data_IF_857301554275
#
_entry.id   IF_857301554275
#
_cell.length_a   1.000
_cell.length_b   1.000
_cell.length_c   1.000
_cell.angle_alpha   90.00
_cell.angle_beta   90.00
_cell.angle_gamma   90.00
#
_symmetry.space_group_name_H-M   'P 1'
#
loop_
_entity.id
_entity.type
_entity.pdbx_description
1 polymer ?
#
# COMPACT_ATOMS: atom_id res chain seq x y z
N UNK A 1 4.85 8.94 9.96
CA UNK A 1 4.15 7.48 10.16
C UNK A 1 4.53 7.08 8.45
N UNK A 2 4.81 5.65 9.08
CA UNK A 2 4.94 4.94 7.25
C UNK A 2 6.45 5.05 6.41
N UNK A 3 7.19 5.82 6.91
CA UNK A 3 8.25 5.87 6.50
C UNK A 3 9.21 5.20 6.02
N UNK A 4 9.24 3.72 6.77
CA UNK A 4 9.48 2.45 6.33
C UNK A 4 9.16 1.98 5.40
N UNK A 5 8.29 2.12 4.84
CA UNK A 5 7.86 1.67 3.84
C UNK A 5 8.64 2.46 2.51
N UNK A 6 9.00 3.57 2.44
CA UNK A 6 10.20 4.58 1.77
C UNK A 6 11.17 3.91 1.77
N UNK A 7 11.85 4.01 2.83
CA UNK A 7 13.24 3.72 3.32
C UNK A 7 13.56 2.33 2.61
N UNK A 8 12.52 1.03 3.02
CA UNK A 8 13.17 -0.29 2.50
C UNK A 8 12.62 0.06 0.74
N UNK A 9 12.02 0.94 0.48
CA UNK A 9 11.47 0.42 -1.15
C UNK A 9 12.42 1.43 -2.12
N UNK A 10 12.43 2.66 -1.41
CA UNK A 10 13.48 3.82 -2.70
C UNK A 10 14.66 3.02 -2.72
N UNK A 11 15.49 2.84 -1.99
CA UNK A 11 16.95 2.20 -2.52
C UNK A 11 16.83 0.78 -3.76
N UNK A 12 15.97 0.42 -4.00
CA UNK A 12 16.04 -0.90 -4.95
C UNK A 12 16.32 -0.81 -6.15
N UNK A 13 15.92 0.32 -7.06
CA UNK A 13 16.47 0.01 -8.31
C UNK A 13 18.09 0.21 -8.46
N UNK A 14 18.79 0.64 -7.25
CA UNK A 14 20.57 0.71 -7.07
C UNK A 14 20.37 -0.56 -6.72
N UNK A 15 19.90 -1.33 -5.84
CA UNK A 15 20.89 -2.49 -5.29
C UNK A 15 21.40 -3.85 -6.22
N UNK A 16 22.04 -3.70 -6.60
CA UNK A 16 23.14 -4.98 -7.23
C UNK A 16 23.43 -6.49 -6.75
N UNK A 17 23.46 -6.42 -5.26
CA UNK A 17 23.43 -7.61 -4.58
C UNK A 17 22.53 -7.08 -3.04
N UNK A 18 22.02 -8.92 -2.55
CA UNK A 18 21.59 -8.58 -1.65
C UNK A 18 22.19 -9.92 -0.39
N UNK A 19 22.28 -9.58 0.52
CA UNK A 19 22.71 -11.18 1.32
C UNK A 19 21.72 -11.03 2.28
N UNK A 20 21.05 -12.36 2.64
CA UNK A 20 19.69 -12.55 3.37
C UNK A 20 21.13 -13.01 5.11
N UNK A 21 20.54 -12.68 5.80
CA UNK A 21 21.18 -13.09 7.58
C UNK A 21 20.15 -13.98 8.33
N UNK A 22 20.18 -15.15 8.61
CA UNK A 22 19.48 -14.99 9.05
C UNK A 22 19.50 -14.82 10.48
N UNK A 23 20.01 -13.75 11.45
CA UNK A 23 19.52 -13.24 12.56
C UNK A 23 18.60 -12.08 12.90
N UNK A 24 17.79 -12.08 14.27
CA UNK A 24 17.25 -11.35 14.44
C UNK A 24 17.30 -10.30 15.12
N UNK A 25 18.09 -9.34 14.42
CA UNK A 25 18.23 -7.47 14.31
C UNK A 25 17.53 -7.03 15.35
N UNK A 26 16.00 -6.96 15.18
CA UNK A 26 15.15 -6.47 16.04
C UNK A 26 14.07 -6.61 16.11
N UNK A 27 13.66 -7.03 16.83
CA UNK A 27 12.26 -7.11 18.26
C UNK A 27 11.21 -6.12 18.13
N UNK A 28 9.98 -6.42 17.54
CA UNK A 28 9.11 -4.89 17.56
C UNK A 28 7.77 -5.91 18.19
N UNK A 29 7.90 -5.39 19.35
CA UNK A 29 6.83 -5.60 19.96
C UNK A 29 5.13 -4.93 19.69
N UNK A 30 4.49 -6.19 19.25
CA UNK A 30 3.09 -5.93 18.89
C UNK A 30 2.17 -5.66 19.83
N UNK A 31 0.75 -4.88 19.47
CA UNK A 31 -0.18 -4.90 21.08
C UNK A 31 -0.26 -4.25 21.96
N UNK A 32 0.66 -3.04 21.47
CA UNK A 32 0.28 -1.32 22.61
C UNK A 32 -0.51 -0.90 21.99
N UNK A 33 -0.92 0.46 22.79
CA UNK A 33 -2.35 1.14 22.56
C UNK A 33 -1.50 2.27 21.73
N UNK A 34 -2.33 2.68 20.74
CA UNK A 34 -1.90 3.65 19.72
C UNK A 34 -0.45 3.28 18.95
N UNK A 35 -0.33 2.33 18.82
CA UNK A 35 0.19 1.50 17.47
C UNK A 35 0.33 1.94 16.30
N UNK A 36 1.05 2.48 15.33
CA UNK A 36 0.53 2.99 13.88
C UNK A 36 -0.21 2.10 13.31
N UNK A 37 -0.14 0.67 13.43
CA UNK A 37 -0.89 -0.40 12.54
C UNK A 37 -2.56 -0.44 12.97
N UNK A 38 -2.80 0.30 14.55
CA UNK A 38 -4.19 0.19 14.44
C UNK A 38 -4.96 0.75 13.84
N UNK A 39 -6.45 0.35 13.72
CA UNK A 39 -7.06 0.72 12.28
C UNK A 39 -7.41 2.06 12.39
N UNK A 40 -7.52 2.54 13.77
CA UNK A 40 -8.40 4.14 14.35
C UNK A 40 -7.08 5.07 13.50
N UNK A 41 -5.76 4.38 14.32
CA UNK A 41 -4.55 5.16 13.91
C UNK A 41 -4.58 5.46 12.30
N UNK A 42 -4.64 4.50 11.76
CA UNK A 42 -4.60 4.11 10.24
C UNK A 42 -5.28 5.28 9.35
N UNK A 43 -6.50 5.39 9.86
CA UNK A 43 -7.28 6.18 9.38
C UNK A 43 -7.50 7.84 9.38
N UNK A 44 -7.18 7.36 10.68
CA UNK A 44 -6.71 9.42 11.02
C UNK A 44 -5.52 9.67 10.48
N UNK A 45 -4.48 8.98 10.07
CA UNK A 45 -3.44 9.24 8.95
C UNK A 45 -3.24 8.71 7.66
N UNK A 46 -4.41 8.54 6.68
CA UNK A 46 -4.51 8.60 5.46
C UNK A 46 -3.61 9.02 4.64
N UNK A 47 -3.78 10.31 4.83
CA UNK A 47 -2.64 11.07 4.06
C UNK A 47 -1.23 11.68 4.12
N UNK A 48 -0.90 10.54 4.95
CA UNK A 48 0.37 10.23 5.05
C UNK A 48 0.70 9.02 4.51
N UNK A 49 -0.22 8.16 4.25
CA UNK A 49 -0.37 7.18 3.48
C UNK A 49 0.16 7.73 1.95
N UNK A 50 -0.82 8.40 1.83
CA UNK A 50 -1.20 8.94 0.27
C UNK A 50 0.34 9.50 0.30
N UNK A 51 0.56 10.17 0.88
CA UNK A 51 2.33 10.66 0.56
C UNK A 51 3.00 9.55 0.73
N UNK A 52 3.00 8.44 1.33
CA UNK A 52 4.41 7.51 0.78
C UNK A 52 3.76 6.86 -0.34
N UNK A 53 2.77 6.77 -0.64
CA UNK A 53 2.28 6.09 -2.19
C UNK A 53 2.65 6.96 -3.47
N UNK A 54 2.52 8.39 -2.63
CA UNK A 54 3.62 9.01 -4.10
C UNK A 54 4.89 9.12 -4.02
N UNK A 55 5.65 9.22 -2.83
CA UNK A 55 6.84 8.67 -3.03
C UNK A 55 7.56 7.11 -3.93
N UNK A 56 6.88 6.54 -3.14
CA UNK A 56 6.79 4.94 -3.56
C UNK A 56 6.73 4.94 -5.60
N UNK A 57 5.56 5.84 -5.64
CA UNK A 57 5.54 6.14 -7.05
C UNK A 57 6.19 6.27 -7.87
N UNK A 58 6.67 7.24 -7.64
CA UNK A 58 8.44 8.32 -8.02
C UNK A 58 9.38 7.75 -8.13
N UNK A 59 9.42 6.79 -6.94
CA UNK A 59 10.65 5.49 -6.61
C UNK A 59 10.92 4.87 -7.43
N UNK A 60 9.61 4.38 -8.41
CA UNK A 60 9.50 2.89 -9.17
C UNK A 60 9.84 3.91 -10.32
N UNK A 61 10.82 2.53 -11.24
CA UNK A 61 11.70 2.58 -12.22
C UNK A 61 10.35 2.30 -13.44
N UNK A 62 10.98 2.74 -14.21
CA UNK A 62 9.82 2.51 -15.92
C UNK A 62 10.38 0.60 -15.94
N UNK A 63 9.15 0.22 -16.86
CA UNK A 63 9.44 -1.34 -16.99
C UNK A 63 10.42 -1.52 -17.90
N UNK A 64 11.94 -2.36 -18.06
CA UNK A 64 12.72 -2.73 -18.69
C UNK A 64 13.73 -2.06 -18.23
N UNK A 65 13.95 -0.82 -17.64
CA UNK A 65 14.92 -0.08 -16.88
C UNK A 65 15.80 -0.89 -16.24
N UNK A 66 15.06 -1.45 -15.33
CA UNK A 66 15.76 -2.70 -14.29
C UNK A 66 15.34 -4.28 -14.73
N UNK A 67 16.04 -4.98 -13.68
CA UNK A 67 15.69 -6.31 -14.32
C UNK A 67 14.30 -6.73 -14.12
N UNK A 68 13.43 -7.22 -14.52
CA UNK A 68 12.37 -7.89 -14.22
C UNK A 68 11.79 -8.39 -13.73
N UNK A 69 12.61 -9.02 -12.52
CA UNK A 69 12.29 -9.84 -11.40
C UNK A 69 12.71 -8.72 -10.49
N UNK A 70 13.19 -8.23 -10.55
CA UNK A 70 13.08 -6.64 -9.28
C UNK A 70 11.95 -5.67 -9.78
N UNK A 71 11.85 -5.18 -11.40
CA UNK A 71 10.54 -4.28 -11.36
C UNK A 71 9.10 -4.88 -11.14
N UNK A 72 9.07 -6.81 -11.04
CA UNK A 72 7.72 -7.13 -10.84
C UNK A 72 7.59 -6.99 -8.98
N UNK A 73 9.21 -6.83 -8.54
CA UNK A 73 8.43 -7.14 -6.87
C UNK A 73 8.53 -6.06 -6.63
N UNK A 74 9.37 -4.77 -7.20
CA UNK A 74 8.61 -3.31 -6.63
C UNK A 74 7.00 -2.94 -6.86
N UNK A 75 6.55 -3.69 -8.45
CA UNK A 75 5.20 -3.25 -8.30
C UNK A 75 3.78 -4.19 -7.66
N UNK A 76 4.81 -5.60 -6.98
CA UNK A 76 4.08 -6.18 -6.19
C UNK A 76 3.76 -5.48 -4.79
N UNK A 77 5.02 -4.80 -4.26
CA UNK A 77 4.81 -4.11 -3.16
C UNK A 77 3.79 -2.72 -3.30
N UNK A 78 4.36 -2.14 -4.22
CA UNK A 78 3.70 -0.82 -4.62
C UNK A 78 1.93 -1.14 -4.75
N UNK A 79 1.55 -2.23 -5.43
CA UNK A 79 0.12 -2.63 -5.25
C UNK A 79 0.08 -2.74 -3.83
N UNK A 80 0.78 -3.29 -2.52
CA UNK A 80 0.07 -3.64 -1.48
C UNK A 80 0.07 -2.77 -0.71
N UNK A 81 0.79 -1.69 -0.84
CA UNK A 81 0.96 -0.35 -0.42
C UNK A 81 -0.74 0.67 -0.73
N UNK A 82 -0.46 0.82 -2.02
CA UNK A 82 -1.61 1.34 -2.41
C UNK A 82 -3.32 0.72 -2.65
N UNK A 83 -2.92 -0.56 -1.98
CA UNK A 83 -4.49 -1.40 -1.92
C UNK A 83 -4.52 -1.29 0.08
N UNK A 84 -3.66 -0.93 0.49
CA UNK A 84 -3.71 -0.65 1.81
C UNK A 84 -4.19 0.61 2.58
N UNK A 85 -3.58 1.91 1.47
CA UNK A 85 -4.07 3.15 1.39
C UNK A 85 -5.22 2.91 1.31
N UNK A 86 -6.15 2.31 0.44
CA UNK A 86 -7.30 2.74 -0.76
C UNK A 86 -7.96 1.97 0.62
N UNK A 87 -7.97 0.74 1.65
CA UNK A 87 -9.11 -0.02 2.49
C UNK A 87 -8.99 1.06 3.69
N UNK A 88 -8.18 1.76 4.03
CA UNK A 88 -8.14 2.71 5.22
C UNK A 88 -8.80 3.63 5.07
N UNK A 89 -8.69 4.52 3.22
CA UNK A 89 -9.43 5.38 3.40
C UNK A 89 -11.17 5.24 2.84
N UNK A 90 -11.24 3.60 2.56
CA UNK A 90 -12.77 3.23 2.24
C UNK A 90 -13.58 3.06 4.00
N UNK A 91 -12.65 2.59 5.33
CA UNK A 91 -12.89 2.59 6.29
C UNK A 91 -13.33 3.40 7.20
N UNK A 92 -12.95 5.22 6.92
CA UNK A 92 -12.48 6.13 7.43
C UNK A 92 -14.05 6.58 7.11
N UNK A 93 -14.86 6.16 6.23
CA UNK A 93 -16.31 6.70 5.40
C UNK A 93 -16.38 7.85 5.65
N UNK A 94 -15.58 8.73 5.34
CA UNK A 94 -15.43 10.14 4.86
C UNK A 94 -15.70 10.19 3.09
N UNK A 95 -16.53 11.11 3.18
CA UNK A 95 -16.87 11.08 1.61
C UNK A 95 -15.12 12.25 1.04
N UNK A 96 -14.79 12.62 1.58
CA UNK A 96 -13.36 13.38 0.98
C UNK A 96 -12.30 12.26 1.05
N UNK A 97 -12.25 11.40 1.84
CA UNK A 97 -11.54 9.98 1.92
C UNK A 97 -11.47 9.37 0.24
N UNK A 98 -12.61 9.28 -0.10
CA UNK A 98 -13.12 8.71 -1.13
C UNK A 98 -12.31 9.75 -2.28
N UNK A 99 -12.68 10.77 -2.21
CA UNK A 99 -11.87 11.73 -3.16
C UNK A 99 -10.66 11.30 -3.30
N UNK A 100 -9.95 11.82 -2.13
CA UNK A 100 -8.67 11.45 -2.10
C UNK A 100 -8.05 9.85 -2.30
N UNK A 101 -8.46 8.70 -2.35
CA UNK A 101 -8.97 7.22 -2.95
C UNK A 101 -8.46 7.52 -3.93
N UNK A 102 -9.97 8.09 -5.14
CA UNK A 102 -9.69 8.16 -6.36
C UNK A 102 -8.66 9.08 -6.94
N UNK A 103 -8.20 10.03 -6.34
CA UNK A 103 -7.30 11.43 -6.61
C UNK A 103 -5.65 10.83 -6.94
N UNK A 104 -5.16 9.64 -5.74
CA UNK A 104 -4.38 8.90 -5.36
C UNK A 104 -3.94 7.83 -6.99
N UNK A 105 -5.35 7.03 -7.11
CA UNK A 105 -4.74 6.43 -8.46
C UNK A 105 -5.07 7.24 -9.63
N UNK A 106 -5.49 8.20 -9.70
CA UNK A 106 -5.32 8.70 -10.59
C UNK A 106 -3.84 9.67 -10.86
N UNK A 107 -3.48 9.83 -9.67
CA UNK A 107 -2.24 10.56 -9.76
C UNK A 107 -1.04 9.33 -10.23
N UNK A 108 -1.53 7.83 -9.73
CA UNK A 108 -0.56 6.67 -10.19
C UNK A 108 -0.25 6.63 -11.87
N UNK A 109 -2.04 7.02 -12.28
CA UNK A 109 -2.13 6.53 -13.88
C UNK A 109 -1.46 7.82 -14.63
N UNK A 110 -1.63 9.08 -14.22
CA UNK A 110 -1.18 10.46 -14.50
C UNK A 110 0.55 10.13 -14.86
N UNK A 111 1.41 9.84 -13.78
CA UNK A 111 3.09 9.83 -13.16
C UNK A 111 3.12 8.54 -14.76
N UNK A 112 2.53 7.41 -14.68
CA UNK A 112 3.11 6.26 -15.48
C UNK A 112 1.61 5.38 -15.53
N UNK A 113 1.19 5.45 -17.03
CA UNK A 113 -0.01 4.55 -17.25
C UNK A 113 0.11 2.97 -17.49
N UNK A 114 1.92 2.82 -17.64
CA UNK A 114 2.42 1.43 -17.27
C UNK A 114 2.46 0.91 -16.27
N UNK A 115 3.14 1.67 -15.00
CA UNK A 115 2.64 1.37 -13.62
C UNK A 115 1.33 1.19 -13.42
N UNK A 116 0.28 2.18 -13.72
CA UNK A 116 -0.58 1.73 -13.05
C UNK A 116 -1.70 0.51 -13.27
N UNK A 117 -1.24 0.37 -14.60
CA UNK A 117 -1.82 -0.72 -15.47
C UNK A 117 -1.70 -2.30 -14.72
N UNK A 118 0.24 -2.30 -14.00
CA UNK A 118 0.82 -3.10 -13.64
C UNK A 118 0.70 -3.59 -12.53
N UNK A 119 0.44 -2.30 -11.34
CA UNK A 119 -0.57 -2.26 -10.34
C UNK A 119 -1.56 -2.84 -10.02
N UNK A 120 -2.28 -2.49 -11.22
CA UNK A 120 -3.69 -2.98 -11.45
C UNK A 120 -4.58 -3.94 -11.46
N UNK A 121 -3.21 -4.85 -12.23
CA UNK A 121 -3.63 -5.98 -12.44
C UNK A 121 -3.33 -7.43 -11.11
N UNK A 122 -2.28 -6.58 -10.20
CA UNK A 122 -2.25 -7.48 -9.11
C UNK A 122 -3.79 -8.34 -8.37
N UNK A 123 -3.68 -9.14 -7.72
CA UNK A 123 -5.28 -9.76 -7.57
C UNK A 123 -5.76 -8.74 -6.25
N UNK A 124 -4.99 -8.35 -5.28
CA UNK A 124 -5.29 -7.27 -4.09
C UNK A 124 -5.91 -6.35 -4.49
N UNK A 125 -5.39 -5.51 -5.55
CA UNK A 125 -5.39 -4.34 -6.30
C UNK A 125 -7.00 -4.29 -6.65
N UNK A 126 -7.21 -5.07 -7.44
CA UNK A 126 -8.25 -5.64 -8.26
C UNK A 126 -9.60 -5.76 -7.03
N UNK A 127 -9.03 -6.69 -6.09
CA UNK A 127 -10.22 -7.20 -4.85
C UNK A 127 -10.79 -6.16 -4.32
N UNK A 128 -9.49 -4.85 -3.77
CA UNK A 128 -9.80 -4.02 -3.01
C UNK A 128 -10.07 -2.73 -3.72
N UNK A 129 -10.18 -2.78 -4.63
CA UNK A 129 -10.80 -1.26 -5.64
C UNK A 129 -11.59 -1.64 -6.41
N UNK A 130 -12.69 -2.38 -5.81
CA UNK A 130 -14.38 -2.24 -6.25
C UNK A 130 -14.87 -1.35 -6.47
N UNK A 131 -16.17 -0.97 -7.21
CA UNK A 131 -16.54 0.48 -7.76
C UNK A 131 -17.44 0.61 -6.43
N UNK A 132 -17.98 2.21 -6.61
CA UNK A 132 -19.38 2.43 -5.87
C UNK A 132 -19.84 1.62 -4.82
N UNK A 133 -21.34 1.87 -3.99
CA UNK A 133 -21.55 2.27 -2.87
C UNK A 133 -21.12 0.33 -2.48
N UNK A 134 -20.93 -0.55 -3.23
CA UNK A 134 -21.54 -2.05 -3.08
C UNK A 134 -20.26 -2.53 -2.75
N UNK A 135 -19.15 -2.01 -3.67
CA UNK A 135 -17.47 -2.37 -3.58
C UNK A 135 -16.91 -1.75 -2.27
N UNK A 136 -17.50 -0.48 -1.96
CA UNK A 136 -17.13 -0.12 -0.30
C UNK A 136 -17.31 -0.69 0.59
N UNK A 137 -18.64 -1.48 0.97
CA UNK A 137 -19.50 -1.83 1.47
C UNK A 137 -18.82 -3.60 1.28
N UNK A 138 -18.71 -4.29 0.69
CA UNK A 138 -17.50 -5.71 0.19
C UNK A 138 -16.48 -5.69 0.89
N UNK A 139 -15.46 -3.75 0.61
CA UNK A 139 -14.46 -4.10 1.12
C UNK A 139 -14.55 -3.92 3.26
N UNK A 140 -15.35 -2.81 3.41
CA UNK A 140 -15.64 -2.86 4.78
C UNK A 140 -15.68 -4.52 5.76
N UNK A 141 -16.52 -5.15 5.05
CA UNK A 141 -17.20 -6.25 5.44
C UNK A 141 -15.89 -7.34 5.46
N UNK A 142 -15.24 -7.16 4.57
CA UNK A 142 -14.12 -8.03 4.45
C UNK A 142 -12.67 -7.96 5.35
N UNK A 143 -12.86 -6.68 5.79
CA UNK A 143 -11.98 -6.34 6.67
C UNK A 143 -12.55 -6.03 7.86
N UNK A 144 -13.27 -6.03 8.48
CA UNK A 144 -14.05 -6.53 9.68
C UNK A 144 -13.52 -8.65 9.64
N UNK A 145 -14.02 -9.04 9.11
CA UNK A 145 -13.91 -10.58 8.86
C UNK A 145 -12.61 -10.69 9.08
N UNK A 146 -11.59 -10.41 8.76
CA UNK A 146 -10.18 -10.50 8.08
C UNK A 146 -9.62 -9.61 9.45
N UNK A 147 -9.94 -8.97 9.90
CA UNK A 147 -9.37 -8.59 11.44
C UNK A 147 -9.72 -9.50 12.77
N UNK A 148 -10.65 -9.89 12.70
CA UNK A 148 -11.46 -11.05 13.56
C UNK A 148 -10.96 -12.34 13.44
N UNK A 149 -10.73 -12.99 12.67
CA UNK A 149 -9.67 -13.97 12.08
C UNK A 149 -8.54 -14.38 11.99
N UNK A 150 -7.63 -12.92 11.89
CA UNK A 150 -6.34 -12.90 11.72
C UNK A 150 -5.85 -12.41 12.96
N UNK A 151 -6.64 -11.39 13.86
CA UNK A 151 -6.39 -10.93 14.85
C UNK A 151 -5.40 -9.80 14.70
N UNK A 152 -5.31 -8.13 13.94
CA UNK A 152 -4.85 -7.99 13.60
C UNK A 152 -4.85 -6.51 14.83
N UNK A 153 -5.29 -6.30 15.78
CA UNK A 153 -5.22 -6.04 17.15
C UNK A 153 -4.17 -6.28 18.04
#
# INVERSE_FOLDING_TARGET
FYVDFIYAYQPFPWVKTMKYLDTPFYHYFIGRDGQSVQTYVMIRRVDQLRLVNQCMVRATPERGTVPDGLYRYMIHFLAIESSVASVFMILSRDPENYEKKKDMWDDIKAYSPTIYKDVRKKAMSRALNLRGSIGRFVIRKGYFVAEHVVGFN
#
